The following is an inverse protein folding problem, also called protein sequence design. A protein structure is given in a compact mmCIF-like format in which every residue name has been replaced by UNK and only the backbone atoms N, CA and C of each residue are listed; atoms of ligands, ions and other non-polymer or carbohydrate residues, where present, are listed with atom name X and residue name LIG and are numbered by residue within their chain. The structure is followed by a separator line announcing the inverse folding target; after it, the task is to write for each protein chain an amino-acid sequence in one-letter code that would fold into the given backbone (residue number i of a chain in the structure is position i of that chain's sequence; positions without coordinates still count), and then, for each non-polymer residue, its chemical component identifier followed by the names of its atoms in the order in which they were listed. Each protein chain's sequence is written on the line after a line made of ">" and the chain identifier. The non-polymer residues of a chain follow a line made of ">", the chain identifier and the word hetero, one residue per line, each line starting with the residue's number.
data_IF_225360878135
#
_entry.id   IF_225360878135
#
_cell.length_a   1.000
_cell.length_b   1.000
_cell.length_c   1.000
_cell.angle_alpha   90.00
_cell.angle_beta   90.00
_cell.angle_gamma   90.00
#
_symmetry.space_group_name_H-M   'P 1'
#
loop_
_entity.id
_entity.type
_entity.pdbx_description
1 polymer ?
#
# COMPACT_ATOMS: atom_id res chain seq x y z
N UNK A 1 -1.99 -13.37 21.51
CA UNK A 1 -0.32 -12.14 21.61
C UNK A 1 -0.30 -11.86 19.97
N UNK A 2 -0.18 -10.61 19.07
CA UNK A 2 -0.08 -10.26 17.93
C UNK A 2 -0.58 -11.19 17.09
N UNK A 3 0.57 -11.89 16.83
CA UNK A 3 1.14 -13.08 16.13
C UNK A 3 0.68 -13.68 15.72
N UNK A 4 -0.58 -14.43 16.53
CA UNK A 4 -1.81 -15.21 16.71
C UNK A 4 -3.25 -14.55 16.45
N UNK A 5 -3.65 -13.07 16.15
CA UNK A 5 -4.31 -12.23 15.87
C UNK A 5 -4.49 -12.92 14.22
N UNK A 6 -6.29 -13.34 13.82
CA UNK A 6 -6.27 -13.22 12.30
C UNK A 6 -5.98 -12.25 11.53
N UNK A 7 -5.87 -11.82 10.29
CA UNK A 7 -5.59 -11.04 9.40
C UNK A 7 -6.89 -10.29 9.07
N UNK A 8 -8.43 -10.73 9.65
CA UNK A 8 -9.30 -9.62 9.40
C UNK A 8 -9.61 -8.52 10.34
N UNK A 9 -8.63 -9.09 11.58
CA UNK A 9 -9.26 -7.94 12.47
C UNK A 9 -8.02 -6.89 12.74
N UNK A 10 -6.89 -7.06 11.71
CA UNK A 10 -6.03 -5.79 11.51
C UNK A 10 -6.43 -4.88 10.08
N UNK A 11 -6.84 -5.80 9.20
CA UNK A 11 -7.08 -5.27 7.38
C UNK A 11 -7.70 -4.19 7.64
N UNK A 12 -7.62 -3.44 6.62
CA UNK A 12 -8.62 -2.60 6.25
C UNK A 12 -9.13 -2.94 5.18
N UNK A 13 -10.86 -2.75 5.57
CA UNK A 13 -11.53 -3.17 4.69
C UNK A 13 -12.70 -2.58 3.52
N UNK A 14 -12.24 -1.17 3.66
CA UNK A 14 -12.85 -0.03 2.77
C UNK A 14 -12.02 -0.12 1.53
N UNK A 15 -11.63 -0.89 0.86
CA UNK A 15 -10.34 -0.99 -0.56
C UNK A 15 -11.11 -0.11 -1.49
N UNK A 16 -9.95 0.68 -1.62
CA UNK A 16 -9.70 1.32 -3.17
C UNK A 16 -9.39 0.24 -4.33
N UNK A 17 -10.43 -0.17 -4.86
CA UNK A 17 -10.01 -1.23 -5.92
C UNK A 17 -9.82 -0.58 -7.41
N UNK A 18 -9.47 -1.47 -8.43
CA UNK A 18 -9.41 -1.45 -9.91
C UNK A 18 -9.67 -2.64 -10.64
N UNK A 19 -10.15 -2.30 -11.79
CA UNK A 19 -10.49 -3.06 -13.06
C UNK A 19 -9.07 -3.42 -14.06
N UNK A 20 -9.51 -4.35 -14.67
CA UNK A 20 -8.07 -4.43 -15.71
C UNK A 20 -8.53 -3.84 -16.71
N UNK A 21 -9.65 -2.94 -17.18
CA UNK A 21 -10.14 -2.69 -18.40
C UNK A 21 -10.15 -1.24 -17.81
N UNK A 22 -9.83 -0.62 -16.67
CA UNK A 22 -9.50 0.41 -16.28
C UNK A 22 -8.55 1.78 -16.99
N UNK A 23 -8.85 2.87 -17.29
CA UNK A 23 -7.81 3.72 -17.61
C UNK A 23 -6.53 3.92 -16.83
N UNK A 24 -5.32 3.68 -17.17
CA UNK A 24 -4.21 3.90 -16.03
C UNK A 24 -4.47 5.16 -15.61
N UNK A 25 -4.18 6.10 -16.46
CA UNK A 25 -4.48 7.86 -16.18
C UNK A 25 -5.50 7.80 -14.95
N UNK A 26 -7.01 6.97 -15.19
CA UNK A 26 -7.89 7.76 -14.31
C UNK A 26 -7.47 7.15 -12.94
N UNK A 27 -6.95 5.54 -12.85
CA UNK A 27 -6.55 4.71 -11.76
C UNK A 27 -5.11 5.49 -11.00
N UNK A 28 -4.04 5.85 -12.03
CA UNK A 28 -3.34 7.10 -11.03
C UNK A 28 -3.86 8.05 -10.37
N UNK A 29 -5.12 8.68 -11.04
CA UNK A 29 -5.40 10.09 -10.37
C UNK A 29 -6.27 9.52 -8.50
N UNK A 30 -7.12 8.06 -9.13
CA UNK A 30 -7.25 7.94 -8.09
C UNK A 30 -6.29 7.29 -6.93
N UNK A 31 -5.45 6.67 -7.00
CA UNK A 31 -4.46 6.40 -6.03
C UNK A 31 -3.85 8.03 -5.76
N UNK A 32 -3.67 8.67 -6.08
CA UNK A 32 -3.39 10.74 -5.58
C UNK A 32 -4.65 10.99 -4.75
N UNK A 33 -5.63 10.65 -5.66
CA UNK A 33 -6.44 11.23 -4.34
C UNK A 33 -7.20 10.92 -3.52
N UNK A 34 -7.08 9.20 -3.19
CA UNK A 34 -7.93 8.63 -2.45
C UNK A 34 -6.11 8.88 -1.11
N UNK A 35 -5.29 9.34 -1.37
CA UNK A 35 -4.07 9.28 -0.91
C UNK A 35 -3.40 7.66 -0.20
N UNK A 36 -3.37 6.61 -1.36
CA UNK A 36 -3.08 5.54 -1.35
C UNK A 36 -2.33 5.07 -2.56
N UNK A 37 -1.04 4.25 -1.89
CA UNK A 37 -0.09 3.96 -2.67
C UNK A 37 -0.27 2.85 -4.38
N UNK A 38 -1.09 1.78 -3.46
CA UNK A 38 -1.82 0.80 -4.40
C UNK A 38 -2.98 0.11 -3.90
N UNK A 39 -3.89 -0.37 -5.19
CA UNK A 39 -5.33 -0.83 -4.90
C UNK A 39 -5.30 -2.47 -5.69
N UNK A 40 -6.14 -3.49 -5.08
CA UNK A 40 -5.96 -4.19 -5.89
C UNK A 40 -6.62 -4.57 -6.81
N UNK A 41 -6.79 -4.97 -8.37
CA UNK A 41 -7.47 -5.52 -9.23
C UNK A 41 -8.10 -6.31 -9.12
N UNK A 42 -9.66 -6.28 -9.28
CA UNK A 42 -10.42 -7.24 -9.00
C UNK A 42 -11.26 -7.76 -10.81
N UNK A 43 -11.82 -8.79 -10.82
CA UNK A 43 -12.37 -8.97 -11.94
C UNK A 43 -13.93 -8.87 -11.52
N UNK A 44 -15.31 -9.07 -12.52
CA UNK A 44 -16.58 -8.49 -12.31
C UNK A 44 -17.14 -9.72 -10.95
N UNK A 45 -16.46 -10.81 -10.43
CA UNK A 45 -16.72 -11.36 -9.35
C UNK A 45 -16.28 -11.09 -8.25
N UNK A 46 -15.11 -9.67 -8.50
CA UNK A 46 -14.59 -9.60 -7.15
C UNK A 46 -13.56 -10.28 -6.85
N UNK A 47 -12.77 -11.00 -7.63
CA UNK A 47 -11.76 -11.78 -7.63
C UNK A 47 -10.64 -11.03 -7.92
N UNK A 48 -9.61 -11.15 -6.90
CA UNK A 48 -8.30 -10.55 -7.09
C UNK A 48 -8.00 -11.08 -8.36
N UNK A 49 -7.51 -10.30 -9.31
CA UNK A 49 -6.34 -10.63 -10.47
C UNK A 49 -5.15 -10.11 -10.37
N UNK A 50 -5.06 -9.06 -9.72
CA UNK A 50 -3.66 -8.41 -9.98
C UNK A 50 -3.68 -7.29 -8.61
N UNK A 51 -2.92 -6.31 -8.75
CA UNK A 51 -2.14 -5.31 -7.87
C UNK A 51 -1.84 -4.18 -8.75
N UNK A 52 -2.05 -3.18 -8.45
CA UNK A 52 -1.85 -1.78 -9.25
C UNK A 52 -1.39 -0.62 -8.24
N UNK A 53 0.22 -0.46 -8.52
CA UNK A 53 1.14 0.33 -7.79
C UNK A 53 1.07 1.64 -8.54
N UNK A 54 2.12 2.71 -7.82
CA UNK A 54 2.91 3.91 -8.07
C UNK A 54 3.82 3.14 -8.73
N UNK A 55 4.33 2.40 -8.07
CA UNK A 55 5.66 1.39 -8.24
C UNK A 55 5.21 1.17 -9.81
N UNK A 56 4.85 0.48 -10.10
CA UNK A 56 4.29 -0.63 -11.62
C UNK A 56 4.60 1.03 -12.61
N UNK A 57 4.00 1.95 -12.23
CA UNK A 57 4.06 3.40 -13.08
C UNK A 57 5.30 3.75 -13.14
N UNK A 58 5.92 3.65 -11.80
CA UNK A 58 7.67 4.34 -12.17
C UNK A 58 8.19 3.31 -13.05
N UNK A 59 8.10 2.10 -12.76
CA UNK A 59 9.14 0.94 -13.31
C UNK A 59 8.70 1.35 -15.11
N UNK A 60 7.47 1.82 -15.29
CA UNK A 60 7.44 1.70 -16.57
C UNK A 60 7.64 2.63 -17.53
N UNK A 61 7.76 4.09 -16.71
CA UNK A 61 8.76 5.06 -17.15
C UNK A 61 9.87 4.94 -17.17
N UNK A 62 10.99 4.07 -16.33
CA UNK A 62 12.11 3.82 -16.39
C UNK A 62 12.64 3.07 -17.42
N UNK A 63 11.82 2.28 -18.13
CA UNK A 63 11.88 1.41 -19.10
C UNK A 63 12.37 2.28 -20.72
N UNK A 64 10.71 3.30 -20.74
CA UNK A 64 10.83 4.30 -21.91
C UNK A 64 12.29 5.27 -21.83
N UNK A 65 13.32 5.53 -21.01
CA UNK A 65 14.33 6.28 -21.53
C UNK A 65 13.80 7.98 -21.53
N UNK A 66 12.88 8.35 -20.50
CA UNK A 66 13.00 9.77 -20.39
C UNK A 66 13.86 10.13 -19.49
N UNK A 67 14.38 11.27 -20.40
CA UNK A 67 15.51 12.36 -19.67
C UNK A 67 14.67 12.87 -18.46
N UNK A 68 14.08 12.20 -17.27
CA UNK A 68 13.35 13.58 -16.97
C UNK A 68 14.55 13.22 -14.97
N UNK A 69 14.87 14.08 -14.50
CA UNK A 69 15.70 14.41 -13.64
C UNK A 69 14.53 14.73 -12.35
N UNK A 70 14.34 13.38 -11.70
CA UNK A 70 13.29 12.68 -10.91
C UNK A 70 14.44 12.89 -9.44
N UNK A 71 14.45 14.28 -9.03
CA UNK A 71 14.92 14.61 -7.65
C UNK A 71 14.46 13.74 -6.16
N UNK A 72 14.78 12.88 -6.13
CA UNK A 72 13.52 11.81 -5.26
C UNK A 72 14.13 12.44 -3.34
N UNK A 73 14.83 13.44 -3.21
CA UNK A 73 15.45 13.74 -2.24
C UNK A 73 15.80 14.73 -1.70
N UNK A 74 14.60 15.70 -1.71
CA UNK A 74 14.28 16.82 -1.10
C UNK A 74 13.71 17.94 -1.70
N UNK A 75 13.95 18.12 -2.99
CA UNK A 75 13.66 18.86 -4.71
C UNK A 75 11.80 18.41 -4.73
N UNK A 76 11.48 19.52 -5.13
CA UNK A 76 9.74 19.93 -5.55
C UNK A 76 9.73 18.92 -6.51
N UNK A 77 8.85 17.86 -6.97
CA UNK A 77 9.22 17.02 -8.00
C UNK A 77 7.85 18.00 -8.04
N UNK A 78 7.89 18.95 -9.24
CA UNK A 78 6.78 19.39 -9.88
C UNK A 78 6.16 18.59 -11.54
N UNK A 79 5.62 17.57 -11.37
CA UNK A 79 4.63 16.21 -12.14
C UNK A 79 4.30 17.70 -13.08
N UNK A 80 4.40 18.27 -14.28
CA UNK A 80 3.60 18.86 -15.36
C UNK A 80 2.42 18.32 -15.44
N UNK A 81 1.10 17.91 -14.28
CA UNK A 81 -0.06 17.82 -14.82
C UNK A 81 -0.88 18.26 -15.71
N UNK A 82 -0.16 19.64 -16.16
CA UNK A 82 -1.03 20.28 -17.09
C UNK A 82 -0.62 20.27 -18.73
N UNK A 83 0.00 19.73 -19.19
CA UNK A 83 0.66 19.49 -21.08
C UNK A 83 -0.29 18.17 -21.39
N UNK A 84 -1.38 18.08 -22.32
CA UNK A 84 -1.95 17.55 -22.93
C UNK A 84 -1.21 16.82 -23.75
N UNK A 85 0.18 17.19 -24.16
CA UNK A 85 0.93 16.47 -25.32
C UNK A 85 1.85 15.78 -24.23
N UNK A 86 1.96 15.77 -23.05
CA UNK A 86 2.46 15.21 -22.28
C UNK A 86 1.84 13.85 -21.82
N UNK A 87 0.36 14.62 -21.48
CA UNK A 87 -0.52 12.76 -21.25
C UNK A 87 -0.48 12.13 -22.10
N UNK A 88 -0.62 12.44 -23.44
CA UNK A 88 -1.06 11.49 -24.83
C UNK A 88 0.40 11.06 -24.89
N UNK A 89 1.46 11.24 -24.66
CA UNK A 89 2.77 10.59 -24.85
C UNK A 89 2.84 9.64 -23.81
N UNK A 90 2.74 9.83 -22.50
CA UNK A 90 2.68 9.39 -21.56
C UNK A 90 1.82 8.19 -21.19
N UNK A 91 0.26 8.42 -21.79
CA UNK A 91 -0.70 6.85 -21.81
C UNK A 91 -0.14 6.67 -23.05
N UNK A 92 0.25 6.61 -24.09
CA UNK A 92 1.05 5.74 -25.27
C UNK A 92 1.90 4.98 -24.78
N UNK A 93 2.51 5.35 -24.00
CA UNK A 93 3.83 4.61 -23.27
C UNK A 93 3.81 3.69 -22.02
N UNK A 94 2.50 4.23 -21.23
CA UNK A 94 2.47 3.03 -20.10
C UNK A 94 1.93 2.16 -20.22
N UNK A 95 1.21 1.72 -21.61
CA UNK A 95 -0.24 0.97 -21.63
C UNK A 95 -1.17 1.42 -21.57
N UNK A 96 -2.39 1.29 -22.29
CA UNK A 96 -3.52 1.96 -22.37
C UNK A 96 -4.89 1.53 -20.75
N UNK A 97 -4.65 0.57 -20.54
CA UNK A 97 -4.93 0.08 -19.49
C UNK A 97 -4.11 -0.58 -18.17
N UNK A 98 -4.83 -0.83 -17.33
CA UNK A 98 -4.49 -1.10 -16.03
C UNK A 98 -3.94 -2.49 -15.87
N UNK A 99 -4.72 -3.43 -16.89
CA UNK A 99 -4.26 -4.94 -17.02
C UNK A 99 -2.78 -4.96 -17.61
N UNK A 100 -2.49 -3.84 -18.10
CA UNK A 100 -1.29 -3.77 -19.20
C UNK A 100 0.00 -3.83 -18.54
N UNK A 101 -0.09 -2.97 -17.03
CA UNK A 101 1.10 -2.55 -16.00
C UNK A 101 0.74 -2.99 -14.56
N UNK A 102 -0.22 -3.61 -14.23
CA UNK A 102 -0.22 -4.43 -12.84
C UNK A 102 0.77 -5.39 -12.80
N UNK A 103 0.70 -5.60 -11.65
CA UNK A 103 1.83 -6.68 -11.06
C UNK A 103 0.61 -8.07 -11.02
N UNK A 104 1.16 -8.89 -11.93
CA UNK A 104 0.15 -10.50 -12.09
C UNK A 104 0.75 -11.80 -11.75
N UNK A 105 -0.03 -12.61 -11.40
CA UNK A 105 -0.67 -12.58 -10.14
C UNK A 105 -0.31 -11.82 -9.00
N UNK A 106 -1.70 -11.28 -8.48
CA UNK A 106 -1.02 -10.97 -7.03
C UNK A 106 -0.73 -11.83 -6.25
N UNK A 107 -0.12 -11.32 -5.11
CA UNK A 107 -0.20 -12.61 -4.08
C UNK A 107 -1.04 -11.86 -2.66
N UNK A 108 -1.17 -13.14 -2.14
CA UNK A 108 -3.23 -13.03 -1.65
C UNK A 108 -2.95 -13.77 -0.05
N UNK A 109 -3.41 -13.60 0.52
CA UNK A 109 -3.67 -14.02 1.75
C UNK A 109 -5.19 -14.38 2.66
N UNK A 110 -5.79 -15.37 3.05
CA UNK A 110 -6.72 -15.82 3.50
C UNK A 110 -6.99 -14.79 5.10
N UNK A 111 -8.01 -14.21 4.64
CA UNK A 111 -8.73 -13.81 6.34
C UNK A 111 -8.72 -14.08 7.67
N UNK A 112 -8.37 -15.14 7.31
CA UNK A 112 -8.20 -16.36 8.78
C UNK A 112 -6.93 -16.81 9.20
N UNK A 113 -6.22 -16.57 8.24
CA UNK A 113 -4.15 -16.40 8.19
C UNK A 113 -4.15 -15.57 9.68
N UNK A 114 -2.79 -15.88 10.02
CA UNK A 114 -2.40 -14.99 10.90
C UNK A 114 -1.64 -14.03 10.44
N UNK A 115 -1.31 -12.70 11.40
CA UNK A 115 -0.55 -11.49 11.57
C UNK A 115 0.98 -12.63 11.65
N UNK A 116 1.36 -12.78 11.87
CA UNK A 116 2.92 -13.84 11.63
C UNK A 116 2.98 -14.50 10.47
N UNK A 117 1.65 -15.52 9.47
CA UNK A 117 1.99 -16.16 7.99
C UNK A 117 1.50 -15.08 7.14
N UNK A 118 1.05 -13.49 7.79
CA UNK A 118 1.04 -12.06 6.84
C UNK A 118 2.47 -11.09 6.41
N UNK A 119 2.88 -11.25 7.79
CA UNK A 119 4.42 -10.80 7.94
C UNK A 119 5.39 -11.71 6.92
N UNK A 120 5.59 -13.04 7.49
CA UNK A 120 6.43 -14.20 6.43
C UNK A 120 5.97 -13.85 5.31
N UNK A 121 4.92 -14.63 4.65
CA UNK A 121 4.45 -13.76 3.46
C UNK A 121 4.85 -12.92 2.57
N UNK A 122 4.99 -11.45 3.18
CA UNK A 122 5.21 -10.18 2.93
C UNK A 122 6.85 -10.41 2.48
N UNK A 123 7.44 -10.69 3.78
CA UNK A 123 8.83 -11.10 3.59
C UNK A 123 9.47 -11.85 2.49
N UNK A 124 8.73 -13.07 2.71
CA UNK A 124 9.68 -14.39 1.72
C UNK A 124 9.08 -13.79 0.10
N UNK A 125 7.99 -13.09 -0.16
CA UNK A 125 7.26 -12.70 -1.46
C UNK A 125 8.34 -11.47 -1.92
N UNK A 126 8.67 -10.73 -1.08
CA UNK A 126 9.36 -9.10 -0.76
C UNK A 126 8.35 -8.34 -1.53
N UNK A 127 7.20 -8.43 -0.78
CA UNK A 127 5.93 -7.49 -1.22
C UNK A 127 5.50 -6.53 0.27
N UNK A 128 4.86 -5.31 -0.26
CA UNK A 128 5.22 -4.74 1.46
C UNK A 128 3.35 -5.07 1.76
N UNK A 129 2.23 -5.65 0.95
CA UNK A 129 1.15 -5.56 1.06
C UNK A 129 0.71 -6.64 0.70
N UNK A 130 -0.65 -7.31 1.06
CA UNK A 130 -1.26 -8.61 0.60
C UNK A 130 -3.03 -7.97 0.45
N UNK A 131 -3.67 -7.88 -0.75
CA UNK A 131 -4.99 -8.23 -0.65
C UNK A 131 -5.14 -9.61 0.08
N UNK A 132 -6.09 -9.20 1.06
CA UNK A 132 -6.93 -10.17 2.04
C UNK A 132 -8.16 -10.88 1.25
N UNK A 133 -8.29 -12.26 1.21
CA UNK A 133 -9.19 -12.62 0.65
C UNK A 133 -9.91 -14.02 1.06
N UNK A 134 -11.49 -13.76 1.08
CA UNK A 134 -11.98 -15.08 2.01
C UNK A 134 -11.84 -16.29 1.11
N UNK A 135 -12.51 -17.68 1.62
CA UNK A 135 -12.37 -18.99 1.01
C UNK A 135 -12.81 -19.27 -0.15
N UNK A 136 -13.66 -18.11 -0.55
CA UNK A 136 -14.13 -17.97 -2.30
C UNK A 136 -13.07 -17.45 -3.67
N UNK A 137 -11.98 -16.73 -2.00
CA UNK A 137 -11.82 -16.27 -3.38
C UNK A 137 -11.79 -14.73 -3.76
N UNK A 138 -12.73 -14.44 -3.12
CA UNK A 138 -13.02 -12.78 -2.78
C UNK A 138 -12.50 -11.77 -2.14
N UNK A 139 -12.09 -10.44 -2.66
CA UNK A 139 -11.35 -9.41 -1.82
C UNK A 139 -12.48 -9.31 -0.76
N UNK A 140 -11.97 -9.15 0.46
CA UNK A 140 -12.61 -8.38 1.85
C UNK A 140 -11.65 -7.65 2.71
N UNK A 141 -10.49 -7.30 2.23
CA UNK A 141 -9.69 -5.94 2.51
C UNK A 141 -8.59 -6.06 1.99
N UNK A 142 -7.65 -5.36 2.68
CA UNK A 142 -5.84 -5.69 2.57
C UNK A 142 -5.23 -5.11 3.90
N UNK A 143 -3.55 -5.81 4.16
CA UNK A 143 -2.98 -5.68 5.12
C UNK A 143 -1.98 -5.11 4.48
N UNK A 144 -1.09 -4.31 5.25
CA UNK A 144 0.44 -3.73 5.07
C UNK A 144 1.14 -4.07 5.95
N UNK A 145 2.13 -3.74 5.49
CA UNK A 145 3.54 -3.51 6.71
C UNK A 145 3.41 -2.15 7.74
N UNK A 146 3.04 -1.04 7.08
CA UNK A 146 2.46 -0.37 8.37
C UNK A 146 1.73 -0.64 8.83
N UNK A 147 0.73 -1.44 8.50
CA UNK A 147 -0.55 -2.03 9.27
C UNK A 147 -0.20 -2.97 10.57
N UNK A 148 0.96 -3.54 10.09
CA UNK A 148 1.60 -4.50 11.37
C UNK A 148 2.44 -3.71 12.04
N UNK A 149 3.28 -3.33 11.11
CA UNK A 149 3.92 -2.05 12.38
C UNK A 149 3.46 -1.62 13.21
N UNK A 150 2.17 -1.00 12.97
CA UNK A 150 1.26 0.04 13.86
C UNK A 150 0.61 -0.52 14.72
N UNK A 151 0.44 -1.48 14.70
CA UNK A 151 -0.26 -2.85 15.85
C UNK A 151 0.85 -3.59 16.84
N UNK A 152 2.04 -3.39 16.44
CA UNK A 152 3.40 -3.77 17.29
C UNK A 152 3.35 -2.29 18.20
N UNK A 153 3.16 -0.83 17.93
CA UNK A 153 3.95 -0.12 18.44
C UNK A 153 2.77 0.60 19.37
N UNK A 154 1.68 0.26 18.84
CA UNK A 154 0.47 0.65 19.66
C UNK A 154 0.04 -0.58 20.48
N UNK A 155 0.44 -1.67 20.65
CA UNK A 155 0.42 -2.39 21.64
C UNK A 155 -0.93 -3.34 21.44
N UNK A 156 -1.98 -3.61 20.67
CA UNK A 156 -2.95 -3.90 20.01
C UNK A 156 -2.54 -5.21 20.33
N UNK A 157 -2.52 -6.08 21.65
CA UNK A 157 -2.53 -7.15 21.80
C UNK A 157 -3.68 -8.00 22.27
N UNK A 158 -5.42 -7.20 22.06
CA UNK A 158 -6.31 -7.19 22.62
C UNK A 158 -7.05 -6.74 21.19
N UNK A 159 -8.33 -8.06 21.12
CA UNK A 159 -8.84 -7.77 19.49
C UNK A 159 -10.12 -6.33 19.68
N UNK A 160 -10.04 -5.81 20.80
CA UNK A 160 -10.75 -4.95 21.44
C UNK A 160 -10.94 -3.40 20.56
N UNK A 161 -9.92 -3.30 20.62
CA UNK A 161 -8.73 -1.66 20.64
C UNK A 161 -8.12 -1.41 19.35
N UNK A 162 -8.87 -2.35 17.88
CA UNK A 162 -8.42 -2.06 16.49
C UNK A 162 -9.97 -0.77 15.82
N UNK A 163 -9.54 0.05 16.20
CA UNK A 163 -9.94 1.58 16.14
C UNK A 163 -8.65 2.18 15.12
N UNK A 164 -8.46 2.24 14.23
CA UNK A 164 -6.73 2.92 13.32
C UNK A 164 -6.81 4.20 13.74
N UNK A 165 -5.45 4.64 15.40
CA UNK A 165 -5.68 5.80 15.61
C UNK A 165 -5.54 7.03 13.95
N UNK A 166 -5.86 8.22 14.27
CA UNK A 166 -5.87 8.94 13.15
C UNK A 166 -4.22 9.37 13.43
N UNK A 167 -3.69 9.43 12.07
CA UNK A 167 -2.14 9.69 12.14
C UNK A 167 -1.60 10.55 12.44
N UNK A 168 -2.51 11.63 13.12
CA UNK A 168 -1.98 12.69 14.42
C UNK A 168 -2.01 12.29 15.30
N UNK A 169 -2.43 11.26 15.98
CA UNK A 169 -2.49 10.64 17.14
C UNK A 169 -0.71 10.00 17.13
N UNK A 170 -0.98 9.03 16.13
CA UNK A 170 0.34 8.31 15.72
C UNK A 170 1.66 8.82 16.33
N UNK A 171 1.12 9.91 15.31
CA UNK A 171 2.43 10.62 14.83
C UNK A 171 3.16 11.20 16.47
N UNK A 172 1.97 12.05 17.57
CA UNK A 172 2.04 12.61 18.75
C UNK A 172 2.69 11.76 19.96
N UNK A 173 2.18 9.96 19.71
CA UNK A 173 2.44 9.12 20.42
C UNK A 173 4.17 8.46 20.28
N UNK A 174 4.58 8.74 19.08
CA UNK A 174 6.16 7.99 18.65
C UNK A 174 6.51 9.48 19.27
N UNK A 175 6.55 11.00 18.57
CA UNK A 175 7.33 11.66 19.41
C UNK A 175 7.34 11.62 21.06
N UNK A 176 6.64 11.18 21.40
CA UNK A 176 6.09 11.07 23.08
C UNK A 176 7.13 10.06 23.15
N UNK A 177 7.15 8.88 23.04
CA UNK A 177 8.12 7.91 23.24
C UNK A 177 9.63 8.15 22.77
N UNK A 178 9.82 8.88 21.84
CA UNK A 178 10.88 9.29 21.03
C UNK A 178 11.99 9.76 22.59
N UNK A 179 11.03 10.71 22.89
CA UNK A 179 11.54 12.05 24.04
C UNK A 179 11.88 11.56 25.43
N UNK A 180 10.98 9.74 25.62
CA UNK A 180 11.39 9.28 26.89
C UNK A 180 12.27 8.41 26.89
N UNK A 181 12.88 7.78 25.87
CA UNK A 181 14.31 7.70 25.34
C UNK A 181 15.67 7.94 25.38
N UNK A 182 15.10 9.38 25.03
CA UNK A 182 16.13 10.47 25.14
C UNK A 182 16.24 11.34 26.28
N UNK A 183 15.64 10.86 27.87
CA UNK A 183 16.17 11.42 28.72
C UNK A 183 16.64 10.15 29.85
N UNK A 184 16.54 9.18 29.18
CA UNK A 184 17.11 8.07 30.22
C UNK A 184 18.49 8.02 30.01
N UNK A 185 19.26 8.01 29.35
CA UNK A 185 21.05 8.19 28.35
C UNK A 185 21.73 9.15 29.56
N UNK A 186 21.09 10.36 29.68
CA UNK A 186 21.89 11.29 30.48
C UNK A 186 21.95 11.08 32.12
N UNK A 187 21.17 10.27 32.95
CA UNK A 187 21.88 9.70 33.93
C UNK A 187 22.79 8.97 34.54
N UNK A 188 23.51 8.31 33.41
CA UNK A 188 24.78 7.85 33.78
C UNK A 188 25.97 8.20 33.20
N UNK A 189 26.43 9.40 33.54
CA UNK A 189 27.70 9.79 33.32
C UNK A 189 28.31 10.10 34.51
#
# INVERSE_FOLDING_TARGET
>A
MLRELPVVDLMVADVTTFTVDQNVQDAMRVLVTDDVDAGPVVDENHHVVGLFSTGDVIVEEARLHMPTIVNFLGVNVAFPWHDKELDESVAKALGEFVGDVMTSPAITIENNATVEDAATLMHDQKVSRLPVVNSSGRLVGIISRGDIVRAIVLGLDEPDQATPLPDDELTEMLEARAADQAGDDTEQG
#
